data_IF_887930686025
#
_entry.id   IF_887930686025
#
_cell.length_a   1.000
_cell.length_b   1.000
_cell.length_c   1.000
_cell.angle_alpha   90.00
_cell.angle_beta   90.00
_cell.angle_gamma   90.00
#
_symmetry.space_group_name_H-M   'P 1'
#
loop_
_entity.id
_entity.type
_entity.pdbx_description
1 polymer ?
#
# COMPACT_ATOMS: atom_id res chain seq x y z
N UNK A 1 -17.00 15.53 19.44
CA UNK A 1 -17.83 16.14 17.82
C UNK A 1 -16.18 15.55 17.12
N UNK A 2 -16.34 14.37 16.47
CA UNK A 2 -15.57 13.53 16.01
C UNK A 2 -16.75 12.54 15.02
N UNK A 3 -17.47 13.22 14.17
CA UNK A 3 -18.22 12.58 12.69
C UNK A 3 -18.18 13.49 12.09
N UNK A 4 -16.97 13.63 11.00
CA UNK A 4 -16.75 14.78 9.59
C UNK A 4 -15.80 13.96 9.03
N UNK A 5 -14.92 13.28 9.36
CA UNK A 5 -13.80 13.16 8.22
C UNK A 5 -14.71 11.00 7.49
N UNK A 6 -15.33 10.62 8.31
CA UNK A 6 -16.15 9.19 7.55
C UNK A 6 -16.74 9.74 6.46
N UNK A 7 -17.53 10.90 6.05
CA UNK A 7 -18.63 11.34 5.02
C UNK A 7 -17.70 11.78 4.05
N UNK A 8 -16.44 11.89 3.96
CA UNK A 8 -15.27 12.54 2.70
C UNK A 8 -15.31 11.72 1.85
N UNK A 9 -15.60 12.00 0.84
CA UNK A 9 -15.39 10.89 -0.70
C UNK A 9 -14.60 10.52 -0.38
N UNK A 10 -14.15 9.32 -0.09
CA UNK A 10 -13.08 8.56 -0.52
C UNK A 10 -12.25 8.72 -1.84
N UNK A 11 -11.24 9.36 -1.98
CA UNK A 11 -9.92 9.37 -3.41
C UNK A 11 -10.69 7.90 -4.03
N UNK A 12 -11.15 8.54 -4.96
CA UNK A 12 -10.95 7.23 -6.04
C UNK A 12 -9.65 6.78 -6.38
N UNK A 13 -9.61 4.87 -6.28
CA UNK A 13 -8.66 4.62 -7.10
C UNK A 13 -8.14 5.08 -7.83
N UNK A 14 -6.90 5.05 -8.73
CA UNK A 14 -6.74 5.62 -10.07
C UNK A 14 -6.90 4.20 -10.53
N UNK A 15 -7.47 4.22 -12.21
CA UNK A 15 -8.08 3.64 -12.64
C UNK A 15 -6.33 3.03 -13.27
N UNK A 16 -6.23 1.30 -13.34
CA UNK A 16 -5.15 0.62 -14.35
C UNK A 16 -4.62 1.73 -15.22
N UNK A 17 -3.27 1.50 -15.21
CA UNK A 17 -2.97 1.91 -16.70
C UNK A 17 -3.52 1.02 -18.01
N UNK A 18 -3.64 1.91 -19.07
CA UNK A 18 -3.93 0.85 -20.50
C UNK A 18 -2.36 -0.17 -20.80
N UNK A 19 -2.46 -1.13 -20.70
CA UNK A 19 -1.49 -1.90 -21.46
C UNK A 19 -1.49 -2.20 -22.57
N UNK A 20 -2.38 -1.56 -23.01
CA UNK A 20 -2.42 -2.18 -24.69
C UNK A 20 -1.63 -0.66 -25.49
N UNK A 21 -1.29 -0.08 -25.39
CA UNK A 21 -0.82 1.46 -25.62
C UNK A 21 1.13 0.94 -25.22
N UNK A 22 0.96 0.01 -23.94
CA UNK A 22 2.93 -0.24 -23.84
C UNK A 22 3.55 -1.14 -24.78
N UNK A 23 4.65 -0.79 -25.05
CA UNK A 23 5.69 -1.73 -25.43
C UNK A 23 6.20 -2.90 -24.67
N UNK A 24 6.77 -3.78 -25.19
CA UNK A 24 7.53 -5.39 -24.54
C UNK A 24 8.56 -4.56 -23.30
N UNK A 25 9.37 -3.48 -23.87
CA UNK A 25 10.33 -2.73 -22.79
C UNK A 25 10.20 -2.08 -21.82
N UNK A 26 8.60 -1.32 -22.09
CA UNK A 26 7.79 -0.67 -20.92
C UNK A 26 6.89 -1.22 -20.07
N UNK A 27 6.18 -2.77 -21.10
CA UNK A 27 5.71 -3.62 -19.86
C UNK A 27 7.00 -4.40 -18.91
N UNK A 28 8.32 -4.36 -19.00
CA UNK A 28 8.95 -4.79 -18.37
C UNK A 28 9.30 -3.99 -16.91
N UNK A 29 9.62 -2.97 -17.16
CA UNK A 29 9.57 -1.45 -16.55
C UNK A 29 8.42 -1.09 -15.83
N UNK A 30 7.19 -1.40 -16.20
CA UNK A 30 5.93 -1.20 -15.46
C UNK A 30 6.52 -2.19 -14.49
N UNK A 31 6.67 -3.94 -14.36
CA UNK A 31 6.62 -4.60 -13.78
C UNK A 31 7.69 -4.57 -12.70
N UNK A 32 8.83 -3.96 -12.85
CA UNK A 32 10.16 -4.12 -12.64
C UNK A 32 9.63 -2.60 -11.36
N UNK A 33 8.99 -1.33 -11.78
CA UNK A 33 8.41 -0.55 -10.10
C UNK A 33 6.78 -1.22 -9.42
N UNK A 34 6.31 -2.04 -10.36
CA UNK A 34 5.41 -2.62 -9.58
C UNK A 34 5.77 -3.69 -8.48
N UNK A 35 6.86 -4.43 -8.51
CA UNK A 35 7.41 -5.11 -7.86
C UNK A 35 8.41 -4.35 -6.38
N UNK A 36 9.21 -3.58 -6.89
CA UNK A 36 9.39 -2.51 -6.03
C UNK A 36 8.67 -1.86 -5.02
N UNK A 37 7.67 -1.65 -5.36
CA UNK A 37 6.56 -1.03 -4.86
C UNK A 37 5.37 -2.14 -3.76
N UNK A 38 5.89 -3.30 -4.28
CA UNK A 38 5.49 -4.32 -3.42
C UNK A 38 6.38 -4.93 -2.80
N UNK A 39 7.48 -4.85 -2.64
CA UNK A 39 8.64 -5.27 -1.46
C UNK A 39 8.43 -3.89 -0.76
N UNK A 40 8.21 -2.64 -1.08
CA UNK A 40 8.23 -1.47 -0.21
C UNK A 40 6.98 -1.97 1.21
N UNK A 41 5.98 -2.42 0.69
CA UNK A 41 4.42 -2.26 1.31
C UNK A 41 5.10 -3.88 2.21
N UNK A 42 5.63 -4.54 1.46
CA UNK A 42 5.89 -5.73 2.44
C UNK A 42 6.65 -5.60 3.89
N UNK A 43 7.48 -4.52 2.94
CA UNK A 43 8.29 -4.25 4.37
C UNK A 43 7.80 -3.18 5.47
N UNK A 44 6.99 -2.11 4.97
CA UNK A 44 6.16 -1.91 6.09
C UNK A 44 5.27 -2.40 6.52
N UNK A 45 4.48 -3.58 6.27
CA UNK A 45 3.80 -4.93 6.85
C UNK A 45 4.07 -5.49 8.07
N UNK A 46 5.54 -5.87 7.90
CA UNK A 46 6.81 -6.63 8.73
C UNK A 46 6.97 -5.22 10.17
N UNK A 47 7.02 -4.19 9.51
CA UNK A 47 7.09 -3.10 10.83
C UNK A 47 6.18 -2.90 11.72
N UNK A 48 4.76 -2.85 10.57
CA UNK A 48 3.05 -2.45 11.15
C UNK A 48 2.73 -3.60 12.23
N UNK A 49 3.30 -5.50 12.14
CA UNK A 49 3.34 -6.34 13.06
C UNK A 49 4.18 -6.19 14.09
N UNK A 50 5.32 -5.51 13.82
CA UNK A 50 6.20 -5.26 14.72
C UNK A 50 5.90 -4.31 16.17
N UNK A 51 5.47 -3.31 15.86
CA UNK A 51 4.34 -2.24 16.38
C UNK A 51 3.46 -3.10 17.42
N UNK A 52 2.91 -3.65 16.50
CA UNK A 52 1.28 -4.58 16.96
C UNK A 52 1.76 -5.22 18.05
N UNK A 53 2.78 -6.50 18.05
CA UNK A 53 3.79 -7.01 18.98
C UNK A 53 4.17 -6.57 20.37
N UNK A 54 4.65 -5.37 19.91
CA UNK A 54 5.50 -4.46 20.91
C UNK A 54 3.91 -3.83 21.69
N UNK A 55 2.99 -3.70 21.66
CA UNK A 55 2.09 -2.65 22.14
C UNK A 55 1.56 -3.97 22.67
N UNK A 56 1.05 -5.27 22.47
CA UNK A 56 0.76 -5.99 22.89
C UNK A 56 1.57 -6.37 23.91
N UNK A 57 3.13 -6.84 24.12
CA UNK A 57 3.71 -7.13 25.30
C UNK A 57 3.21 -5.91 26.58
N UNK A 58 3.67 -4.83 26.09
CA UNK A 58 3.04 -3.36 27.25
C UNK A 58 1.70 -4.18 27.88
N UNK A 59 0.63 -3.84 27.07
CA UNK A 59 -0.45 -3.91 27.64
C UNK A 59 -1.33 -5.45 28.51
N UNK A 60 -0.47 -6.56 29.01
CA UNK A 60 -0.22 -8.07 29.19
C UNK A 60 0.64 -8.06 30.52
N UNK A 61 0.95 -6.89 30.72
CA UNK A 61 1.99 -6.06 32.46
C UNK A 61 0.84 -5.98 33.49
#
# INVERSE_FOLDING_TARGET
MAEEDDDLPRALRPKPTDLDVMGIEELNEYIAELEAEIERVRSAIVKKEQQRIAASAVFKS
#
